data_IF_389352860603
#
_entry.id   IF_389352860603
#
_cell.length_a   1.000
_cell.length_b   1.000
_cell.length_c   1.000
_cell.angle_alpha   90.00
_cell.angle_beta   90.00
_cell.angle_gamma   90.00
#
_symmetry.space_group_name_H-M   'P 1'
#
loop_
_entity.id
_entity.type
_entity.pdbx_description
1 polymer ?
#
# COMPACT_ATOMS: atom_id res chain seq x y z
N UNK A 1 3.88 -5.12 -23.62
CA UNK A 1 5.11 -4.55 -23.16
C UNK A 1 5.88 -3.54 -23.24
N UNK A 2 6.26 -2.57 -22.48
CA UNK A 2 7.03 -1.16 -23.00
C UNK A 2 8.43 -1.62 -23.12
N UNK A 3 8.84 -0.91 -24.24
CA UNK A 3 10.45 -0.65 -24.72
C UNK A 3 10.85 0.61 -25.05
N UNK A 4 11.57 0.72 -24.31
CA UNK A 4 12.72 1.99 -25.13
C UNK A 4 13.34 1.82 -26.21
N UNK A 5 13.47 2.42 -27.06
CA UNK A 5 14.01 2.29 -28.16
C UNK A 5 14.51 3.86 -28.53
N UNK A 6 16.37 3.13 -28.74
CA UNK A 6 17.20 4.63 -29.05
C UNK A 6 17.42 3.79 -30.55
N UNK A 7 17.81 5.22 -31.36
CA UNK A 7 18.81 5.01 -32.41
C UNK A 7 18.73 5.91 -33.39
N UNK A 8 19.01 6.40 -34.63
CA UNK A 8 18.66 7.52 -35.90
C UNK A 8 17.72 6.94 -36.50
N UNK A 9 17.28 8.51 -37.10
CA UNK A 9 16.21 8.14 -38.23
C UNK A 9 16.45 8.54 -39.33
N UNK A 10 16.48 8.04 -40.42
CA UNK A 10 16.55 8.38 -41.27
C UNK A 10 17.36 10.19 -41.90
N UNK A 11 17.06 10.79 -41.31
CA UNK A 11 17.09 12.04 -41.40
C UNK A 11 18.46 12.51 -40.83
N UNK A 12 19.00 11.63 -40.11
CA UNK A 12 20.46 11.66 -39.40
C UNK A 12 19.88 12.23 -37.70
N UNK A 13 18.25 12.61 -37.23
CA UNK A 13 18.06 13.04 -35.82
C UNK A 13 17.65 11.71 -34.77
N UNK A 14 18.46 12.21 -33.87
CA UNK A 14 18.43 11.02 -32.83
C UNK A 14 17.22 10.82 -32.15
N UNK A 15 16.61 9.51 -31.91
CA UNK A 15 15.65 9.27 -31.73
C UNK A 15 15.42 8.52 -30.37
N UNK A 16 14.90 8.79 -29.05
CA UNK A 16 14.50 7.86 -27.76
C UNK A 16 13.34 8.26 -27.26
N UNK A 17 12.47 7.18 -27.71
CA UNK A 17 11.12 6.58 -27.19
C UNK A 17 10.57 5.30 -27.00
N UNK A 18 9.64 5.59 -26.44
CA UNK A 18 8.76 4.79 -25.32
C UNK A 18 7.91 3.60 -26.68
N UNK A 19 7.80 2.54 -26.68
CA UNK A 19 6.84 1.94 -27.68
C UNK A 19 6.44 1.00 -27.04
N UNK A 20 4.93 0.51 -26.98
CA UNK A 20 4.42 -0.60 -26.33
C UNK A 20 3.98 -1.60 -27.12
N UNK A 21 4.80 -3.07 -27.23
CA UNK A 21 4.82 -3.90 -28.02
C UNK A 21 4.75 -5.02 -27.52
N UNK A 22 4.63 -6.34 -28.17
CA UNK A 22 4.08 -7.57 -27.75
C UNK A 22 5.28 -8.33 -27.42
N UNK A 23 6.35 -8.10 -28.09
CA UNK A 23 7.60 -8.79 -28.29
C UNK A 23 9.04 -7.40 -29.16
N UNK A 24 10.37 -7.81 -28.71
CA UNK A 24 11.19 -7.33 -29.64
C UNK A 24 11.10 -7.43 -31.12
N UNK A 25 10.56 -8.31 -31.53
CA UNK A 25 10.41 -8.50 -32.87
C UNK A 25 9.76 -7.64 -33.47
N UNK A 26 8.48 -7.69 -32.71
CA UNK A 26 7.70 -5.77 -33.60
C UNK A 26 8.22 -4.50 -33.49
N UNK A 27 9.42 -4.59 -32.70
CA UNK A 27 10.05 -3.15 -31.65
C UNK A 27 10.75 -3.08 -33.26
N UNK A 28 11.39 -3.94 -33.81
CA UNK A 28 12.36 -3.92 -34.66
C UNK A 28 11.49 -3.66 -36.49
N UNK A 29 10.68 -4.28 -36.31
CA UNK A 29 9.49 -4.21 -37.37
C UNK A 29 9.25 -3.05 -37.79
N UNK A 30 8.99 -2.47 -36.43
CA UNK A 30 8.48 -0.89 -36.41
C UNK A 30 9.74 0.42 -36.83
N UNK A 31 11.00 0.09 -35.99
CA UNK A 31 11.97 0.78 -36.39
C UNK A 31 12.02 0.72 -37.99
N UNK A 32 12.40 -0.58 -38.78
CA UNK A 32 12.45 -0.39 -39.58
C UNK A 32 11.13 0.37 -40.93
N UNK A 33 10.17 -0.08 -40.53
CA UNK A 33 9.17 0.50 -41.13
C UNK A 33 8.91 2.30 -41.01
N UNK A 34 9.75 2.79 -40.17
CA UNK A 34 9.89 4.11 -40.12
C UNK A 34 11.52 4.63 -40.21
N UNK A 35 11.75 3.64 -40.72
CA UNK A 35 13.08 4.10 -41.08
C UNK A 35 14.35 4.20 -39.93
N UNK A 36 14.20 4.22 -38.74
CA UNK A 36 14.71 4.36 -37.74
C UNK A 36 15.92 3.07 -37.27
N UNK A 37 17.17 3.62 -37.37
CA UNK A 37 18.10 2.68 -37.05
C UNK A 37 18.61 2.24 -35.88
N UNK A 38 18.09 1.15 -35.04
CA UNK A 38 18.10 1.22 -33.87
C UNK A 38 19.60 0.62 -33.18
N UNK A 39 19.94 1.45 -32.34
CA UNK A 39 21.34 1.23 -31.55
C UNK A 39 20.80 0.55 -30.20
N UNK A 40 19.79 0.66 -29.56
CA UNK A 40 19.42 -0.56 -28.28
C UNK A 40 18.19 -0.32 -28.25
N UNK A 41 17.85 -1.47 -28.03
CA UNK A 41 16.13 -1.85 -27.39
C UNK A 41 16.33 -2.21 -25.91
N UNK A 42 15.52 -1.62 -25.36
CA UNK A 42 15.60 -2.17 -23.59
C UNK A 42 13.95 -2.55 -23.16
N UNK A 43 13.60 -3.25 -22.66
CA UNK A 43 12.31 -3.60 -22.10
C UNK A 43 12.36 -2.21 -20.55
N UNK A 44 11.75 -1.84 -20.86
CA UNK A 44 10.82 -1.03 -19.65
C UNK A 44 10.30 -1.94 -18.58
N UNK A 45 11.19 -2.28 -17.39
CA UNK A 45 9.76 -3.21 -16.52
C UNK A 45 8.77 -2.08 -16.04
N UNK A 46 8.01 -2.86 -15.92
CA UNK A 46 6.52 -1.88 -15.73
C UNK A 46 6.49 -1.55 -14.27
N UNK A 47 6.54 -0.22 -14.19
CA UNK A 47 6.27 0.34 -13.08
C UNK A 47 5.42 0.08 -11.92
N UNK A 48 4.23 -0.74 -12.69
CA UNK A 48 3.17 -1.38 -11.90
C UNK A 48 3.62 -2.62 -11.07
N UNK A 49 4.60 -3.58 -11.86
CA UNK A 49 5.08 -4.64 -10.94
C UNK A 49 6.03 -4.00 -10.19
N UNK A 50 4.64 -3.91 -8.84
CA UNK A 50 5.02 -3.59 -7.39
C UNK A 50 6.63 -3.93 -7.01
N UNK A 51 7.09 -3.02 -7.05
CA UNK A 51 8.42 -2.76 -6.05
C UNK A 51 8.14 -4.09 -5.00
N UNK A 52 8.58 -5.12 -5.00
CA UNK A 52 8.64 -5.99 -3.59
C UNK A 52 9.71 -5.51 -2.76
N UNK A 53 8.96 -4.58 -1.98
CA UNK A 53 9.33 -4.03 -0.50
C UNK A 53 10.02 -5.62 0.08
N UNK A 54 10.90 -6.54 -0.40
CA UNK A 54 11.36 -7.41 0.54
C UNK A 54 12.91 -7.64 0.33
N UNK A 55 13.46 -6.98 0.12
CA UNK A 55 15.43 -7.03 -0.58
C UNK A 55 15.58 -5.84 1.45
N UNK A 56 14.55 -5.37 1.93
CA UNK A 56 15.37 -4.69 2.91
C UNK A 56 15.61 -6.02 4.05
N UNK A 57 16.66 -5.89 4.81
CA UNK A 57 16.38 -7.06 6.04
C UNK A 57 15.46 -6.85 6.60
N UNK A 58 14.50 -7.50 6.59
CA UNK A 58 12.97 -7.07 7.70
C UNK A 58 13.77 -7.54 8.58
N UNK A 59 13.54 -6.96 10.17
CA UNK A 59 14.12 -7.69 11.48
C UNK A 59 12.77 -8.61 11.40
N UNK A 60 13.41 -9.79 12.29
CA UNK A 60 12.69 -11.26 12.36
C UNK A 60 11.77 -10.56 13.47
N UNK A 61 10.84 -9.97 13.14
CA UNK A 61 9.56 -9.76 13.74
C UNK A 61 8.22 -10.33 13.22
N UNK A 62 8.05 -11.45 13.42
CA UNK A 62 7.24 -12.22 13.32
C UNK A 62 5.42 -11.48 12.45
N UNK A 63 5.27 -12.03 11.63
CA UNK A 63 4.37 -11.35 11.17
C UNK A 63 2.46 -11.16 11.84
N UNK A 64 3.05 -12.31 12.72
CA UNK A 64 2.06 -12.24 14.13
C UNK A 64 2.10 -11.43 15.14
N UNK A 65 3.25 -10.97 15.28
CA UNK A 65 3.38 -9.68 16.48
C UNK A 65 3.23 -8.16 16.51
N UNK A 66 3.75 -7.90 14.66
CA UNK A 66 3.20 -6.82 14.22
C UNK A 66 1.85 -6.50 14.00
N UNK A 67 0.94 -7.75 13.43
CA UNK A 67 -0.36 -7.68 14.00
C UNK A 67 -1.08 -7.47 14.97
N UNK A 68 -0.41 -8.28 16.13
CA UNK A 68 -0.65 -7.93 17.53
C UNK A 68 -0.39 -6.56 17.85
N UNK A 69 0.39 -5.97 17.62
CA UNK A 69 0.96 -4.59 18.28
C UNK A 69 0.26 -3.36 17.62
N UNK A 70 -0.35 -3.50 16.35
CA UNK A 70 -1.18 -2.96 15.60
C UNK A 70 -2.61 -3.01 16.28
N UNK A 71 -2.75 -4.43 16.66
CA UNK A 71 -4.38 -4.51 17.42
C UNK A 71 -4.63 -3.94 19.06
N UNK A 72 -3.39 -3.90 19.53
CA UNK A 72 -3.29 -3.35 20.74
C UNK A 72 -3.25 -1.90 20.95
N UNK A 73 -2.70 -1.32 20.03
CA UNK A 73 -2.79 0.34 19.62
C UNK A 73 -4.46 0.57 19.39
N UNK A 74 -4.73 0.01 18.59
CA UNK A 74 -6.36 0.40 18.15
C UNK A 74 -6.84 0.37 19.39
N UNK A 75 -6.93 -0.93 19.80
CA UNK A 75 -7.30 -0.97 21.44
C UNK A 75 -7.20 0.49 22.37
N UNK A 76 -6.34 0.82 22.49
CA UNK A 76 -5.75 1.76 23.31
C UNK A 76 -6.38 2.67 22.85
N UNK A 77 -6.15 3.40 21.45
CA UNK A 77 -6.95 4.43 20.85
C UNK A 77 -8.73 4.27 21.11
N UNK A 78 -8.93 3.34 21.12
CA UNK A 78 -10.63 2.70 21.20
C UNK A 78 -10.87 3.46 22.03
N UNK A 79 -10.15 2.71 23.47
CA UNK A 79 -10.38 3.12 25.05
C UNK A 79 -10.05 4.54 25.25
N UNK A 80 -9.62 5.07 24.98
CA UNK A 80 -9.24 6.40 25.36
C UNK A 80 -10.56 6.96 24.51
N UNK A 81 -11.13 6.93 23.35
CA UNK A 81 -12.16 7.68 22.05
C UNK A 81 -13.74 7.11 23.05
N UNK A 82 -13.47 6.29 24.04
CA UNK A 82 -14.49 5.30 24.84
C UNK A 82 -14.91 6.17 26.17
N UNK A 83 -13.62 6.37 26.74
CA UNK A 83 -13.93 7.28 27.68
C UNK A 83 -13.65 8.95 27.86
N UNK A 84 -13.12 9.51 26.78
CA UNK A 84 -13.26 11.30 25.88
C UNK A 84 -14.91 11.32 26.10
N UNK A 85 -15.32 10.60 25.14
CA UNK A 85 -16.96 10.17 24.61
C UNK A 85 -17.74 10.76 25.79
N UNK A 86 -18.06 10.14 27.01
CA UNK A 86 -18.88 10.79 28.26
C UNK A 86 -17.84 12.33 28.63
N UNK A 87 -16.85 12.51 28.43
CA UNK A 87 -16.29 13.17 29.88
C UNK A 87 -16.94 14.63 28.82
N UNK A 88 -16.64 14.65 27.46
CA UNK A 88 -17.02 15.61 25.97
C UNK A 88 -19.00 15.88 26.37
N UNK A 89 -19.73 14.72 26.21
CA UNK A 89 -20.92 14.84 26.65
C UNK A 89 -21.09 15.82 28.61
N UNK A 90 -20.93 15.52 29.47
CA UNK A 90 -20.84 15.78 30.58
C UNK A 90 -20.53 17.27 30.52
N UNK A 91 -19.37 17.53 29.71
CA UNK A 91 -18.79 19.32 29.53
C UNK A 91 -19.76 19.93 28.30
N UNK A 92 -20.71 18.76 27.55
CA UNK A 92 -21.63 20.09 26.68
C UNK A 92 -22.72 19.93 27.56
N UNK A 93 -23.05 19.42 28.41
CA UNK A 93 -24.50 19.68 29.35
C UNK A 93 -23.83 20.70 30.51
N UNK A 94 -22.26 20.98 30.92
CA UNK A 94 -22.66 21.82 31.96
C UNK A 94 -22.20 23.11 30.95
N UNK A 95 -21.75 23.47 29.71
CA UNK A 95 -21.54 24.67 29.14
C UNK A 95 -22.75 25.04 27.90
N UNK A 96 -23.69 24.35 28.57
CA UNK A 96 -24.77 24.52 27.32
C UNK A 96 -24.29 24.83 25.43
N UNK A 97 -23.14 23.81 25.56
CA UNK A 97 -22.42 24.22 24.31
C UNK A 97 -23.06 22.96 23.54
N UNK A 98 -23.53 23.09 22.20
CA UNK A 98 -23.58 22.46 21.30
C UNK A 98 -22.20 20.62 20.85
N UNK A 99 -21.28 20.82 21.94
CA UNK A 99 -20.31 20.01 21.88
C UNK A 99 -21.06 18.28 21.70
N UNK A 100 -22.41 18.18 21.73
CA UNK A 100 -22.82 16.81 21.67
C UNK A 100 -22.40 15.66 20.70
N UNK A 101 -22.51 16.63 19.43
CA UNK A 101 -21.65 15.96 18.33
C UNK A 101 -20.56 15.54 18.80
N UNK A 102 -19.38 16.00 18.62
CA UNK A 102 -17.51 15.65 19.08
C UNK A 102 -17.97 14.00 20.18
N UNK A 103 -19.14 14.44 21.13
CA UNK A 103 -19.47 12.99 22.05
C UNK A 103 -19.36 11.86 21.22
N UNK A 104 -20.70 12.19 20.08
CA UNK A 104 -21.28 10.76 19.19
C UNK A 104 -20.08 10.93 18.78
N UNK A 105 -19.31 11.93 17.30
CA UNK A 105 -17.95 11.04 16.49
C UNK A 105 -17.33 10.49 17.52
N UNK A 106 -17.20 10.73 18.81
CA UNK A 106 -16.09 9.84 19.69
C UNK A 106 -16.18 8.46 19.92
N UNK A 107 -17.53 8.09 20.35
CA UNK A 107 -18.22 7.17 20.53
C UNK A 107 -18.28 6.14 19.10
N UNK A 108 -18.77 6.87 18.24
CA UNK A 108 -18.48 5.80 16.75
C UNK A 108 -16.90 6.01 15.87
N UNK A 109 -15.76 6.35 16.66
CA UNK A 109 -15.00 6.37 16.18
C UNK A 109 -14.03 4.88 17.46
N UNK A 110 -14.66 5.27 18.41
CA UNK A 110 -14.07 4.22 19.37
C UNK A 110 -14.56 2.83 19.14
N UNK A 111 -15.85 2.80 18.83
CA UNK A 111 -16.50 1.42 18.49
C UNK A 111 -15.54 1.14 17.17
N UNK A 112 -15.23 1.52 16.28
CA UNK A 112 -14.46 1.55 15.23
C UNK A 112 -13.21 1.01 14.95
N UNK A 113 -12.59 1.51 15.76
CA UNK A 113 -11.44 1.16 16.29
C UNK A 113 -10.94 -0.20 17.15
N UNK A 114 -11.90 -0.63 17.97
CA UNK A 114 -12.11 -1.69 19.01
C UNK A 114 -12.17 -2.61 17.56
N UNK A 115 -13.47 -2.74 17.04
CA UNK A 115 -13.40 -3.51 15.94
C UNK A 115 -12.61 -3.98 14.92
N UNK A 116 -11.53 -2.95 14.67
CA UNK A 116 -10.88 -3.06 13.67
C UNK A 116 -9.35 -3.75 14.74
N UNK A 117 -9.38 -3.29 15.78
CA UNK A 117 -8.69 -4.07 17.12
C UNK A 117 -9.20 -5.54 17.15
N UNK A 118 -10.03 -6.15 16.89
CA UNK A 118 -10.83 -7.48 17.26
C UNK A 118 -9.95 -7.93 15.81
N UNK A 119 -10.43 -7.85 14.46
CA UNK A 119 -10.46 -8.12 13.08
C UNK A 119 -8.77 -8.67 13.65
N UNK A 120 -8.05 -7.13 13.70
CA UNK A 120 -6.29 -7.50 13.62
C UNK A 120 -5.64 -8.68 14.72
N UNK A 121 -6.50 -9.02 15.84
CA UNK A 121 -6.03 -9.72 17.04
C UNK A 121 -6.00 -11.05 16.46
N UNK A 122 -7.61 -11.23 16.08
CA UNK A 122 -7.79 -12.66 15.28
C UNK A 122 -7.11 -12.92 13.93
N UNK A 123 -6.84 -12.23 13.10
CA UNK A 123 -5.88 -12.48 11.93
C UNK A 123 -4.26 -12.80 12.74
N UNK A 124 -3.62 -12.12 13.32
CA UNK A 124 -2.20 -12.41 14.11
C UNK A 124 -2.71 -13.55 14.60
N UNK A 125 -3.33 -14.40 15.72
CA UNK A 125 -3.57 -15.43 16.35
C UNK A 125 -3.73 -16.55 15.32
N UNK A 126 -4.52 -16.70 13.85
CA UNK A 126 -4.35 -17.22 12.25
C UNK A 126 -3.13 -17.20 11.90
N UNK A 127 -2.26 -16.26 11.67
CA UNK A 127 -1.01 -16.12 11.45
C UNK A 127 -0.26 -16.81 12.08
N UNK A 128 0.01 -16.85 13.58
CA UNK A 128 1.02 -17.45 14.56
C UNK A 128 0.56 -19.05 14.40
N UNK A 129 -0.86 -19.39 14.04
CA UNK A 129 -1.16 -20.85 13.92
C UNK A 129 -0.82 -21.52 12.60
N UNK A 130 -0.95 -20.90 11.41
CA UNK A 130 -0.06 -21.11 10.49
C UNK A 130 1.12 -21.25 10.25
N UNK A 131 2.28 -19.87 11.32
CA UNK A 131 3.54 -20.04 10.97
C UNK A 131 4.14 -21.38 12.15
N UNK A 132 3.14 -21.96 12.74
CA UNK A 132 3.39 -22.78 13.55
C UNK A 132 3.61 -24.03 12.93
N UNK A 133 2.82 -24.25 12.08
CA UNK A 133 3.01 -25.57 11.05
C UNK A 133 3.22 -25.64 10.09
N UNK A 134 4.23 -24.62 9.87
CA UNK A 134 4.97 -24.31 8.35
C UNK A 134 6.35 -24.66 8.55
N UNK A 135 6.78 -24.70 10.42
CA UNK A 135 7.89 -24.95 11.06
C UNK A 135 8.14 -26.30 11.14
N UNK A 136 7.19 -27.00 11.65
CA UNK A 136 6.53 -28.91 12.13
C UNK A 136 6.83 -29.62 10.32
#
# INVERSE_FOLDING_TARGET
MKYSITGTAANGTPVSQLVDFPDEAAVMAYADSRGITLTSIRPLPDPSAEVAVDNVPRPPDRRSNRMRTVSFSLFVWGWICLLLGPISLIMAIASRNPIFVIGWALFSLAFFLILLGAIYSVGASIVAAIEEKQVS
#
